data_IF_363871315498
#
_entry.id   IF_363871315498
#
_cell.length_a   1.000
_cell.length_b   1.000
_cell.length_c   1.000
_cell.angle_alpha   90.00
_cell.angle_beta   90.00
_cell.angle_gamma   90.00
#
_symmetry.space_group_name_H-M   'P 1'
#
loop_
_entity.id
_entity.type
_entity.pdbx_description
1 polymer ?
#
# COMPACT_ATOMS: atom_id res chain seq x y z
N UNK A 1 -21.57 -13.98 9.39
CA UNK A 1 -21.43 -12.60 9.27
C UNK A 1 -21.42 -10.95 9.67
N UNK A 2 -22.72 -11.16 8.83
CA UNK A 2 -23.60 -9.91 9.15
C UNK A 2 -24.25 -10.06 11.35
N UNK A 3 -24.27 -11.51 11.39
CA UNK A 3 -25.29 -11.44 12.44
C UNK A 3 -23.44 -11.56 13.74
N UNK A 4 -22.37 -11.69 13.04
CA UNK A 4 -21.15 -12.22 13.99
C UNK A 4 -21.04 -10.67 14.51
N UNK A 5 -21.10 -9.59 13.95
CA UNK A 5 -20.35 -7.96 13.96
C UNK A 5 -21.65 -7.58 14.54
N UNK A 6 -22.86 -7.22 14.71
CA UNK A 6 -23.81 -6.89 15.15
C UNK A 6 -23.95 -7.51 17.00
N UNK A 7 -23.38 -8.66 17.25
CA UNK A 7 -23.69 -8.77 18.52
C UNK A 7 -22.48 -8.29 19.48
N UNK A 8 -20.94 -7.92 19.10
CA UNK A 8 -19.98 -7.41 19.50
C UNK A 8 -19.61 -6.36 19.39
N UNK A 9 -19.55 -4.88 20.32
CA UNK A 9 -19.33 -3.80 20.61
C UNK A 9 -17.93 -3.61 20.38
N UNK A 10 -17.27 -5.05 21.00
CA UNK A 10 -16.00 -4.88 21.99
C UNK A 10 -14.90 -5.61 20.60
N UNK A 11 -15.45 -5.74 19.35
CA UNK A 11 -14.59 -6.07 17.95
C UNK A 11 -14.09 -5.03 17.51
N UNK A 12 -14.36 -3.51 17.72
CA UNK A 12 -13.66 -2.27 17.48
C UNK A 12 -12.33 -2.65 17.49
N UNK A 13 -11.87 -2.89 18.08
CA UNK A 13 -10.58 -3.27 18.85
C UNK A 13 -9.58 -4.90 18.78
N UNK A 14 -10.54 -5.55 17.99
CA UNK A 14 -9.89 -6.94 18.25
C UNK A 14 -9.14 -7.38 17.04
N UNK A 15 -8.24 -7.66 17.00
CA UNK A 15 -7.23 -8.28 15.62
C UNK A 15 -8.01 -9.40 15.35
N UNK A 16 -8.12 -9.56 14.25
CA UNK A 16 -8.12 -11.30 13.67
C UNK A 16 -6.31 -12.05 13.33
N UNK A 17 -6.71 -12.70 12.54
CA UNK A 17 -5.32 -13.50 12.83
C UNK A 17 -4.15 -13.43 12.42
N UNK A 18 -4.39 -12.20 11.62
CA UNK A 18 -3.31 -11.76 10.74
C UNK A 18 -2.67 -10.17 11.66
N UNK A 19 -3.41 -10.01 12.83
CA UNK A 19 -3.30 -8.86 13.89
C UNK A 19 -4.08 -7.18 13.47
N UNK A 20 -4.56 -7.53 12.36
CA UNK A 20 -5.23 -6.30 11.73
C UNK A 20 -6.73 -6.09 12.63
N UNK A 21 -6.95 -4.49 12.70
CA UNK A 21 -8.29 -4.31 13.36
C UNK A 21 -9.51 -5.08 12.32
N UNK A 22 -10.47 -4.79 12.86
CA UNK A 22 -11.96 -5.09 12.43
C UNK A 22 -12.04 -4.07 11.02
N UNK A 23 -11.88 -2.90 11.30
CA UNK A 23 -11.59 -1.84 10.48
C UNK A 23 -11.28 -1.87 8.97
N UNK A 24 -9.76 -1.78 9.52
CA UNK A 24 -8.84 -2.37 8.36
C UNK A 24 -8.93 -3.63 8.09
N UNK A 25 -9.09 -4.71 8.04
CA UNK A 25 -9.94 -6.01 7.63
C UNK A 25 -11.30 -5.75 6.58
N UNK A 26 -12.00 -4.85 7.26
CA UNK A 26 -13.33 -4.42 6.11
C UNK A 26 -12.24 -3.58 5.04
N UNK A 27 -11.84 -2.60 5.69
CA UNK A 27 -11.14 -2.12 3.93
C UNK A 27 -9.95 -2.54 3.35
N UNK A 28 -9.66 -3.74 4.05
CA UNK A 28 -8.65 -4.83 3.52
C UNK A 28 -9.65 -5.48 2.19
N UNK A 29 -10.71 -6.75 2.76
CA UNK A 29 -11.80 -6.85 2.12
C UNK A 29 -12.63 -6.18 1.15
N UNK A 30 -12.39 -5.00 0.79
CA UNK A 30 -12.70 -4.29 -0.04
C UNK A 30 -14.25 -3.76 0.39
N UNK A 31 -14.50 -4.15 1.35
CA UNK A 31 -15.98 -3.65 2.08
C UNK A 31 -16.11 -2.71 3.16
N UNK A 32 -16.35 -1.65 2.56
CA UNK A 32 -15.70 -0.08 3.56
C UNK A 32 -17.43 -0.07 3.95
N UNK A 33 -18.32 -0.44 3.49
CA UNK A 33 -19.74 -0.22 4.00
C UNK A 33 -19.95 -0.78 5.37
N UNK A 34 -19.17 -1.70 5.80
CA UNK A 34 -19.11 -2.71 7.02
C UNK A 34 -18.08 -1.48 7.78
N UNK A 35 -17.48 -0.71 8.19
CA UNK A 35 -16.79 0.47 8.72
C UNK A 35 -17.67 1.07 9.86
N UNK A 36 -19.01 2.11 9.16
CA UNK A 36 -19.42 2.43 10.23
C UNK A 36 -20.64 1.62 11.12
N UNK A 37 -20.72 0.06 10.89
CA UNK A 37 -21.00 -1.02 11.39
C UNK A 37 -20.01 -1.48 12.91
N UNK A 38 -18.74 -1.22 12.40
CA UNK A 38 -17.41 -1.69 13.35
C UNK A 38 -16.89 -0.65 14.13
N UNK A 39 -16.93 0.51 13.27
CA UNK A 39 -16.80 2.03 14.19
C UNK A 39 -18.06 2.50 15.37
N UNK A 40 -19.24 1.86 14.93
CA UNK A 40 -20.44 2.71 15.68
C UNK A 40 -20.31 3.97 15.50
N UNK A 41 -20.72 4.67 16.86
CA UNK A 41 -20.62 5.98 17.25
C UNK A 41 -18.85 6.63 17.35
N UNK A 42 -17.91 6.15 16.92
CA UNK A 42 -17.04 6.23 17.61
C UNK A 42 -15.96 7.12 15.46
N UNK A 43 -15.59 8.37 15.40
CA UNK A 43 -15.12 8.71 14.59
C UNK A 43 -13.60 7.72 14.36
N UNK A 44 -13.06 7.34 13.21
CA UNK A 44 -11.63 6.50 12.45
C UNK A 44 -10.90 7.49 13.58
N UNK A 45 -9.78 6.84 13.45
CA UNK A 45 -8.47 7.54 13.89
C UNK A 45 -7.73 7.70 12.72
N UNK A 46 -6.86 8.41 12.63
CA UNK A 46 -6.04 8.38 11.88
C UNK A 46 -5.52 7.62 10.36
N UNK A 47 -5.02 6.60 11.26
CA UNK A 47 -4.83 5.41 10.10
C UNK A 47 -6.15 5.01 9.42
N UNK A 48 -6.82 4.40 10.39
CA UNK A 48 -8.46 4.43 10.11
C UNK A 48 -9.01 5.22 8.63
N UNK A 49 -8.60 6.25 9.02
CA UNK A 49 -9.05 7.46 7.63
C UNK A 49 -8.35 7.21 6.76
N UNK A 50 -7.27 6.95 7.00
CA UNK A 50 -6.23 6.43 5.47
C UNK A 50 -6.75 5.52 4.92
N UNK A 51 -7.19 4.31 5.55
CA UNK A 51 -7.46 3.22 4.61
C UNK A 51 -9.11 3.53 4.18
N UNK A 52 -10.06 4.34 4.97
CA UNK A 52 -11.49 4.45 4.43
C UNK A 52 -11.45 5.76 3.34
N UNK A 53 -11.10 6.21 3.31
CA UNK A 53 -10.47 7.55 2.04
C UNK A 53 -11.59 8.92 3.19
N UNK A 54 -11.65 9.17 3.96
CA UNK A 54 -12.36 10.19 4.29
C UNK A 54 -11.33 11.11 4.57
N UNK A 55 -11.03 12.13 3.35
CA UNK A 55 -9.97 13.05 2.92
C UNK A 55 -9.90 14.20 4.24
N UNK A 56 -11.64 14.95 4.38
CA UNK A 56 -11.36 15.40 4.91
C UNK A 56 -11.47 15.61 7.27
N UNK A 57 -11.39 14.34 7.47
CA UNK A 57 -11.03 13.62 8.27
C UNK A 57 -9.21 13.57 8.40
N UNK A 58 -8.52 12.81 7.34
CA UNK A 58 -7.45 13.14 7.43
C UNK A 58 -6.77 14.85 7.62
N UNK A 59 -7.46 15.41 6.45
CA UNK A 59 -6.63 16.43 6.62
C UNK A 59 -6.93 17.56 8.48
N UNK A 60 -7.92 17.20 8.60
CA UNK A 60 -8.57 17.54 9.97
C UNK A 60 -7.20 17.31 11.99
N UNK A 61 -7.18 15.86 11.30
CA UNK A 61 -6.22 14.65 11.69
C UNK A 61 -4.67 15.31 11.92
N UNK A 62 -4.01 15.62 10.33
CA UNK A 62 -3.03 16.42 9.97
C UNK A 62 -2.58 17.32 10.65
N UNK A 63 -3.92 18.45 10.84
CA UNK A 63 -3.83 20.05 11.02
C UNK A 63 -3.85 19.79 12.95
N UNK A 64 -3.82 18.61 13.01
CA UNK A 64 -3.89 19.05 15.04
C UNK A 64 -2.68 18.06 15.15
N UNK A 65 -2.59 17.39 14.45
CA UNK A 65 -0.59 16.51 14.57
C UNK A 65 -0.03 16.06 13.22
N UNK A 66 0.99 17.37 12.85
CA UNK A 66 1.77 17.30 11.79
C UNK A 66 2.42 15.87 11.87
N UNK A 67 2.71 15.45 12.97
CA UNK A 67 3.66 14.47 13.11
C UNK A 67 2.93 12.83 13.04
N UNK A 68 1.99 12.84 13.25
CA UNK A 68 0.71 11.47 12.91
C UNK A 68 1.31 11.17 11.63
N UNK A 69 1.43 12.17 10.67
CA UNK A 69 2.02 11.13 9.22
C UNK A 69 3.12 10.49 9.08
N UNK A 70 4.18 10.27 9.89
CA UNK A 70 5.20 9.29 10.19
C UNK A 70 4.85 8.41 10.95
N UNK A 71 3.98 8.45 11.92
CA UNK A 71 3.75 7.37 12.85
C UNK A 71 3.12 6.05 12.18
N UNK A 72 3.32 5.25 12.59
CA UNK A 72 2.99 3.78 12.00
C UNK A 72 2.09 3.25 12.79
N UNK A 73 0.79 2.90 12.46
CA UNK A 73 -0.33 2.31 13.00
C UNK A 73 -0.04 0.86 14.08
N UNK A 74 -0.67 1.10 15.22
CA UNK A 74 -0.37 -0.35 16.28
C UNK A 74 -0.14 -1.78 15.47
N UNK A 75 -0.66 -1.55 13.78
CA UNK A 75 -0.57 -2.91 13.67
C UNK A 75 0.50 -2.78 12.14
N UNK A 76 1.44 -1.82 12.82
CA UNK A 76 2.78 -1.63 11.92
C UNK A 76 2.58 -0.86 10.21
N UNK A 77 1.67 -0.71 10.11
CA UNK A 77 1.09 0.24 8.13
C UNK A 77 1.25 1.81 9.14
N UNK A 78 2.59 2.22 7.64
CA UNK A 78 1.94 3.71 8.04
C UNK A 78 0.87 4.18 7.22
N UNK A 79 0.62 5.51 7.76
CA UNK A 79 -0.76 6.39 7.40
C UNK A 79 -1.06 6.26 5.34
N UNK A 80 0.62 6.22 4.84
CA UNK A 80 1.16 6.35 3.23
C UNK A 80 0.68 5.26 2.69
N UNK A 81 1.24 4.49 3.43
CA UNK A 81 0.81 2.70 2.88
C UNK A 81 -0.54 2.00 2.86
N UNK A 82 -1.18 2.52 4.09
CA UNK A 82 -2.77 2.12 3.48
C UNK A 82 -3.19 3.41 2.58
N UNK A 83 -3.31 4.65 2.76
CA UNK A 83 -3.92 5.26 1.55
C UNK A 83 -3.11 4.78 0.07
N UNK A 84 -2.04 4.51 -0.01
CA UNK A 84 -1.48 4.14 -1.28
C UNK A 84 -2.41 2.62 -1.82
N UNK A 85 -2.01 1.87 -1.14
CA UNK A 85 -2.70 0.53 -0.95
C UNK A 85 -4.38 0.26 -1.24
N UNK A 86 -5.42 1.15 -0.47
CA UNK A 86 -6.32 1.32 -1.09
C UNK A 86 -6.43 2.49 -1.79
N UNK A 87 -5.89 3.06 -2.79
CA UNK A 87 -5.53 3.69 -4.11
C UNK A 87 -5.95 4.95 -3.59
N UNK A 88 -6.04 5.75 -2.61
CA UNK A 88 -6.38 6.74 -2.22
C UNK A 88 -5.29 7.97 -2.47
N UNK A 89 -5.27 8.77 -3.63
CA UNK A 89 -4.49 9.13 -4.34
C UNK A 89 -4.34 10.82 -3.69
N UNK A 90 -5.44 11.44 -3.46
CA UNK A 90 -5.30 12.79 -2.87
C UNK A 90 -4.84 12.63 -1.32
N UNK A 91 -5.40 11.47 -0.82
CA UNK A 91 -4.57 11.06 0.91
C UNK A 91 -3.53 10.74 0.44
N UNK A 92 -2.40 10.16 -0.35
CA UNK A 92 -0.98 10.14 -0.36
C UNK A 92 -0.65 11.30 -0.58
N UNK A 93 -1.15 12.06 -1.52
CA UNK A 93 -0.65 13.56 -1.90
C UNK A 93 -0.75 14.20 -0.58
N UNK A 94 -1.73 14.60 0.95
CA UNK A 94 -1.48 15.44 1.60
C UNK A 94 -0.31 14.62 2.69
N UNK A 95 -0.24 13.44 2.76
CA UNK A 95 0.27 12.40 3.84
C UNK A 95 1.93 12.65 2.65
N UNK A 96 2.72 12.64 1.58
CA UNK A 96 3.48 13.19 1.32
C UNK A 96 4.13 14.53 1.49
N UNK A 97 3.27 15.46 1.03
CA UNK A 97 2.87 17.02 1.75
C UNK A 97 3.30 16.94 2.89
N UNK A 98 2.75 16.10 3.77
CA UNK A 98 2.87 16.42 5.74
C UNK A 98 3.97 15.54 5.96
N UNK A 99 5.21 15.11 5.17
CA UNK A 99 6.60 14.49 5.82
C UNK A 99 6.25 13.31 5.95
N UNK A 100 5.38 12.61 5.67
CA UNK A 100 5.44 10.76 5.39
C UNK A 100 6.67 10.30 4.80
N UNK A 101 7.08 9.28 5.42
CA UNK A 101 8.51 8.66 4.75
C UNK A 101 7.51 7.74 3.26
N UNK A 102 8.33 8.32 2.45
CA UNK A 102 7.68 7.32 1.14
C UNK A 102 8.51 6.14 0.69
N UNK A 103 9.47 5.72 1.94
CA UNK A 103 10.77 4.42 1.39
C UNK A 103 9.75 3.53 2.86
N UNK A 104 9.87 3.80 3.89
CA UNK A 104 9.65 3.53 5.17
C UNK A 104 8.32 2.21 4.83
N UNK A 105 8.75 0.85 5.16
CA UNK A 105 8.30 -0.17 5.11
C UNK A 105 6.96 -0.63 6.13
N UNK A 106 5.99 -1.11 6.24
CA UNK A 106 5.28 -1.95 7.27
C UNK A 106 5.84 -2.45 8.00
N UNK A 107 5.87 -2.21 9.41
CA UNK A 107 6.32 -3.03 10.53
C UNK A 107 6.18 -4.66 10.58
N UNK A 108 5.23 -4.69 10.16
CA UNK A 108 4.39 -5.89 9.67
C UNK A 108 5.53 -7.04 9.30
N UNK A 109 5.47 -8.49 9.28
CA UNK A 109 6.00 -9.72 8.75
C UNK A 109 6.44 -9.43 7.14
N UNK A 110 5.61 -9.09 6.56
CA UNK A 110 5.82 -8.68 5.12
C UNK A 110 6.75 -7.62 4.63
N UNK A 111 6.51 -6.57 5.55
CA UNK A 111 7.36 -5.48 5.21
C UNK A 111 7.49 -4.36 3.92
N UNK A 112 6.54 -4.78 3.71
CA UNK A 112 5.67 -3.65 2.53
C UNK A 112 6.20 -2.31 2.18
N UNK A 113 6.89 -1.90 0.98
CA UNK A 113 7.36 -0.46 1.14
C UNK A 113 5.65 0.21 0.06
N UNK A 114 5.38 1.50 0.09
CA UNK A 114 4.57 2.35 -0.65
C UNK A 114 4.44 1.74 -1.80
N UNK A 115 5.70 2.03 -2.64
CA UNK A 115 6.01 1.71 -3.99
C UNK A 115 5.64 0.22 -4.11
N UNK A 116 5.57 -1.19 -3.56
CA UNK A 116 5.28 -2.10 -3.93
C UNK A 116 3.65 -2.12 -3.55
N UNK A 117 3.14 -1.53 -2.72
CA UNK A 117 1.18 -1.53 -2.81
C UNK A 117 0.99 -0.56 -3.62
N UNK A 118 1.79 0.14 -4.79
CA UNK A 118 1.15 0.88 -5.78
C UNK A 118 1.05 0.88 -6.89
N UNK A 119 1.89 -0.44 -6.76
CA UNK A 119 1.76 -1.84 -7.95
C UNK A 119 0.99 -2.49 -7.89
N UNK A 120 0.75 -3.12 -6.98
CA UNK A 120 -0.44 -4.17 -5.95
C UNK A 120 -1.85 -3.42 -6.55
N UNK A 121 -1.62 -2.03 -6.35
CA UNK A 121 -3.02 -1.53 -6.60
C UNK A 121 -3.34 -0.88 -8.13
N UNK A 122 -2.21 -1.17 -8.59
CA UNK A 122 -2.22 -0.85 -10.47
C UNK A 122 -2.21 0.60 -10.49
N UNK A 123 -2.58 1.22 -9.68
CA UNK A 123 -2.05 3.14 -10.16
C UNK A 123 -0.55 3.35 -10.38
N UNK A 124 -1.15 4.06 -11.18
CA UNK A 124 -0.04 4.46 -12.41
C UNK A 124 0.43 5.81 -11.53
N UNK A 125 -0.50 6.35 -11.33
CA UNK A 125 -0.61 7.94 -10.60
C UNK A 125 -0.02 8.03 -8.97
N UNK A 126 -0.42 7.30 -8.69
CA UNK A 126 0.18 6.53 -6.93
C UNK A 126 1.97 6.24 -7.09
N UNK A 127 2.33 5.34 -8.29
CA UNK A 127 3.74 5.06 -8.25
C UNK A 127 4.51 6.38 -8.67
N UNK A 128 3.80 7.22 -10.07
CA UNK A 128 4.71 7.95 -9.98
C UNK A 128 4.27 9.14 -9.10
N UNK A 129 3.64 9.68 -8.14
CA UNK A 129 2.93 10.17 -7.49
C UNK A 129 4.48 9.86 -5.93
N UNK A 130 4.78 8.59 -5.42
CA UNK A 130 6.04 7.99 -5.37
C UNK A 130 6.94 8.34 -5.32
N UNK A 131 6.98 7.89 -6.30
CA UNK A 131 8.68 8.04 -7.64
C UNK A 131 8.89 9.85 -8.04
N UNK A 132 7.79 10.67 -7.30
CA UNK A 132 8.23 11.97 -7.54
C UNK A 132 8.87 12.45 -6.50
N UNK A 133 8.30 11.67 -5.34
CA UNK A 133 9.12 12.17 -3.78
C UNK A 133 9.95 11.13 -3.19
N UNK A 134 10.95 10.46 -3.88
CA UNK A 134 12.09 10.22 -3.81
C UNK A 134 11.80 8.94 -3.68
N UNK A 135 10.64 7.92 -4.03
CA UNK A 135 10.83 6.53 -3.85
C UNK A 135 11.68 5.85 -4.44
N UNK A 136 12.36 4.93 -3.45
CA UNK A 136 13.41 3.86 -3.92
C UNK A 136 13.14 2.71 -4.75
N UNK A 137 13.39 2.93 -5.81
CA UNK A 137 12.66 1.75 -7.32
C UNK A 137 12.92 0.47 -6.82
N UNK A 138 14.35 0.11 -6.63
CA UNK A 138 15.19 -1.02 -5.72
C UNK A 138 14.48 -1.86 -4.28
N UNK A 139 13.58 -1.03 -3.92
CA UNK A 139 13.26 -1.68 -2.22
C UNK A 139 12.79 -3.35 -2.87
N UNK A 140 13.39 -3.63 -1.48
CA UNK A 140 12.93 -5.50 -1.34
C UNK A 140 11.52 -5.78 -0.66
N UNK A 141 11.26 -6.32 -0.81
CA UNK A 141 9.90 -7.19 -0.10
C UNK A 141 10.64 -8.44 0.34
N UNK A 142 9.20 -9.35 0.37
CA UNK A 142 9.13 -10.88 0.95
C UNK A 142 10.15 -11.27 -0.49
N UNK A 143 10.83 -12.47 -0.25
CA UNK A 143 11.96 -13.14 -1.52
C UNK A 143 12.39 -12.28 -2.18
N UNK A 144 13.02 -11.02 -1.79
CA UNK A 144 13.67 -9.95 -2.33
C UNK A 144 12.84 -9.31 -3.68
N UNK A 145 12.16 -9.37 -3.92
CA UNK A 145 11.34 -9.12 -4.92
C UNK A 145 10.92 -7.48 -4.87
N UNK A 146 11.27 -6.73 -6.17
CA UNK A 146 11.54 -5.58 -6.08
C UNK A 146 9.75 -5.19 -6.98
N UNK A 147 9.87 -3.81 -6.81
CA UNK A 147 8.57 -2.76 -7.22
C UNK A 147 8.81 -3.60 -8.47
N UNK A 148 9.91 -3.93 -9.49
CA UNK A 148 9.80 -4.11 -10.88
C UNK A 148 9.49 -5.59 -11.23
N UNK A 149 9.69 -6.26 -10.53
CA UNK A 149 8.96 -7.96 -10.47
C UNK A 149 7.87 -8.29 -10.34
N UNK A 150 6.93 -7.55 -9.43
CA UNK A 150 5.58 -7.28 -9.56
C UNK A 150 4.95 -6.41 -10.37
N UNK A 151 5.41 -5.71 -11.21
CA UNK A 151 5.03 -4.93 -12.15
C UNK A 151 5.08 -5.85 -13.60
N UNK A 152 5.82 -6.73 -14.10
CA UNK A 152 6.56 -7.42 -14.59
C UNK A 152 5.27 -8.87 -14.79
N UNK A 153 5.61 -9.23 -13.21
CA UNK A 153 4.47 -10.54 -13.12
C UNK A 153 3.21 -10.53 -13.66
N UNK A 154 2.46 -8.64 -13.51
CA UNK A 154 1.31 -8.14 -13.31
C UNK A 154 0.92 -8.01 -15.05
N UNK A 155 2.17 -7.92 -15.97
CA UNK A 155 2.12 -7.48 -17.37
C UNK A 155 1.92 -6.05 -17.41
N UNK A 156 1.74 -5.23 -16.08
CA UNK A 156 2.00 -3.88 -16.89
C UNK A 156 3.20 -2.71 -17.03
N UNK A 157 3.15 -2.81 -18.35
CA UNK A 157 4.25 -2.40 -19.88
C UNK A 157 4.48 -0.72 -18.59
N UNK A 158 3.26 0.52 -18.69
CA UNK A 158 3.29 1.45 -18.23
C UNK A 158 3.93 1.90 -16.75
N UNK A 159 4.16 0.68 -15.67
CA UNK A 159 4.67 0.77 -14.25
C UNK A 159 5.88 0.48 -14.71
N UNK A 160 6.58 -0.91 -16.15
CA UNK A 160 7.68 -1.15 -16.25
C UNK A 160 8.49 0.35 -16.84
N UNK A 161 7.51 0.76 -17.98
CA UNK A 161 8.73 2.21 -18.11
C UNK A 161 8.86 3.37 -16.93
N UNK A 162 8.14 3.38 -16.17
CA UNK A 162 7.89 4.39 -15.31
C UNK A 162 9.17 4.08 -14.06
N UNK A 163 9.57 2.70 -13.40
CA UNK A 163 9.80 1.98 -12.48
C UNK A 163 11.61 2.06 -13.17
N UNK A 164 11.74 1.79 -14.42
CA UNK A 164 12.97 1.63 -15.51
C UNK A 164 13.50 2.83 -15.47
N UNK A 165 12.53 4.33 -15.53
CA UNK A 165 12.92 5.82 -15.87
C UNK A 165 13.70 5.82 -14.13
N UNK A 166 12.74 5.67 -13.19
CA UNK A 166 13.05 5.89 -12.15
C UNK A 166 14.60 5.06 -11.74
N UNK A 167 15.25 3.93 -12.20
CA UNK A 167 16.31 3.78 -12.11
C UNK A 167 16.25 2.24 -11.31
N UNK A 168 15.07 1.64 -11.62
CA UNK A 168 15.10 0.02 -11.23
C UNK A 168 16.10 -1.12 -11.85
N UNK A 169 17.15 -1.63 -10.91
CA UNK A 169 17.64 -2.66 -11.77
C UNK A 169 16.88 -4.16 -12.21
N UNK A 170 16.76 -3.86 -13.87
CA UNK A 170 16.42 -4.69 -14.53
C UNK A 170 16.99 -6.03 -14.37
N UNK A 171 18.29 -6.29 -13.86
CA UNK A 171 18.64 -7.53 -14.18
C UNK A 171 18.41 -8.20 -12.34
N UNK A 172 18.00 -7.10 -11.73
CA UNK A 172 17.96 -7.68 -9.92
C UNK A 172 17.73 -9.29 -9.91
N UNK A 173 17.61 -9.76 -9.46
CA UNK A 173 17.04 -11.36 -9.23
C UNK A 173 16.23 -11.37 -7.69
N UNK A 174 14.90 -12.08 -7.60
CA UNK A 174 14.52 -12.62 -6.30
C UNK A 174 15.56 -13.84 -5.86
N UNK A 175 14.97 -13.91 -5.07
CA UNK A 175 15.33 -15.04 -3.78
C UNK A 175 15.37 -16.33 -4.46
N UNK A 176 14.69 -16.40 -5.91
CA UNK A 176 14.86 -17.42 -6.54
C UNK A 176 15.60 -17.63 -7.62
N UNK A 177 16.23 -16.63 -7.84
CA UNK A 177 17.08 -16.20 -8.86
C UNK A 177 16.61 -15.79 -10.20
N UNK A 178 14.82 -15.45 -10.33
CA UNK A 178 14.26 -14.86 -10.81
C UNK A 178 14.46 -13.61 -11.59
N UNK A 179 14.49 -12.98 -12.56
CA UNK A 179 14.89 -11.32 -12.95
C UNK A 179 13.46 -11.22 -13.23
N UNK A 180 12.92 -10.25 -12.92
CA UNK A 180 11.86 -9.33 -14.03
C UNK A 180 11.34 -9.69 -14.91
N UNK A 181 12.46 -9.97 -15.95
CA UNK A 181 11.74 -10.10 -17.34
C UNK A 181 11.55 -11.90 -17.15
N UNK A 182 11.86 -12.73 -16.41
CA UNK A 182 11.90 -13.97 -16.22
C UNK A 182 10.46 -14.17 -15.40
N UNK A 183 10.07 -13.67 -14.90
CA UNK A 183 8.73 -13.64 -13.90
C UNK A 183 7.34 -13.08 -15.20
N UNK A 184 7.86 -12.14 -15.74
CA UNK A 184 6.63 -11.87 -17.15
C UNK A 184 6.79 -12.79 -17.71
N UNK A 185 8.07 -13.78 -18.38
CA UNK A 185 7.59 -14.70 -19.00
C UNK A 185 7.26 -15.81 -18.78
N UNK A 186 7.35 -16.42 -17.51
CA UNK A 186 6.98 -17.46 -16.74
C UNK A 186 5.01 -17.05 -16.44
N UNK A 187 4.80 -15.93 -16.44
CA UNK A 187 3.21 -15.21 -16.12
C UNK A 187 2.63 -15.10 -17.64
N UNK A 188 3.19 -15.32 -18.66
CA UNK A 188 2.86 -15.08 -20.12
C UNK A 188 3.01 -13.48 -20.49
N UNK A 189 3.88 -12.66 -20.22
CA UNK A 189 4.12 -11.55 -20.44
C UNK A 189 4.96 -11.40 -21.33
N UNK A 190 4.64 -11.25 -22.42
CA UNK A 190 6.07 -11.51 -23.51
C UNK A 190 6.22 -10.31 -24.57
N UNK A 191 4.93 -8.98 -24.20
CA UNK A 191 5.46 -7.88 -24.30
C UNK A 191 6.57 -7.09 -23.33
N UNK A 192 5.98 -7.20 -22.41
CA UNK A 192 6.89 -6.83 -20.59
C UNK A 192 7.81 -7.62 -20.78
N UNK A 193 7.85 -8.60 -20.90
CA UNK A 193 9.22 -9.70 -21.15
C UNK A 193 10.39 -9.17 -22.36
N UNK A 194 9.92 -8.76 -23.16
CA UNK A 194 10.77 -7.97 -24.73
C UNK A 194 10.90 -6.80 -24.84
N UNK A 195 10.23 -5.89 -23.44
CA UNK A 195 10.40 -4.83 -22.90
C UNK A 195 11.96 -4.72 -21.55
N UNK A 196 11.87 -5.71 -20.98
CA UNK A 196 13.01 -6.09 -20.01
C UNK A 196 14.11 -6.66 -20.79
N UNK A 197 14.37 -7.12 -21.82
CA UNK A 197 15.64 -7.69 -22.59
C UNK A 197 16.88 -6.87 -22.37
#
# INVERSE_FOLDING_TARGET
>A
MRALLAEEPRLAGAKNNDGATAVLWAAYTRHPELAPLVLGAREPDFHEACALGPRERVAQLLAQDPGIAKANSRDGFSGLGLAVFFGHLEIARMLVEAGADVNRPSDNVIRVAPLHSAVESGSVALLELLLAHGAKPDLVEFLEATPLHSAAARGNREMVEKLLAAGADRHRKTKDGKTAADLARQYGRADVAEQLR
#
